data_IF_405657293217
#
_entry.id   IF_405657293217
#
_cell.length_a   1.000
_cell.length_b   1.000
_cell.length_c   1.000
_cell.angle_alpha   90.00
_cell.angle_beta   90.00
_cell.angle_gamma   90.00
#
_symmetry.space_group_name_H-M   'P 1'
#
loop_
_entity.id
_entity.type
_entity.pdbx_description
1 polymer ?
#
# COMPACT_ATOMS: atom_id res chain seq x y z
N UNK A 1 -38.07 9.20 14.85
CA UNK A 1 -36.71 8.73 14.89
C UNK A 1 -36.22 7.89 13.80
N UNK A 2 -34.60 8.66 13.61
CA UNK A 2 -33.63 8.18 12.51
C UNK A 2 -33.66 6.66 12.48
N UNK A 3 -34.46 5.52 12.07
CA UNK A 3 -34.18 4.35 11.68
C UNK A 3 -32.81 4.47 10.56
N UNK A 4 -31.50 4.01 10.77
CA UNK A 4 -30.88 3.45 9.61
C UNK A 4 -29.18 3.63 10.31
N UNK A 5 -29.10 4.68 11.57
CA UNK A 5 -27.77 4.80 11.76
C UNK A 5 -26.97 3.42 12.32
N UNK A 6 -27.01 2.61 12.07
CA UNK A 6 -26.07 1.13 13.08
C UNK A 6 -26.20 0.79 11.33
N UNK A 7 -26.87 0.51 10.38
CA UNK A 7 -26.53 0.44 9.36
C UNK A 7 -25.91 1.30 8.67
N UNK A 8 -25.55 2.53 8.18
CA UNK A 8 -25.22 3.50 7.78
C UNK A 8 -23.66 3.27 8.34
N UNK A 9 -23.57 3.40 9.46
CA UNK A 9 -21.93 2.97 9.95
C UNK A 9 -21.42 1.42 9.30
N UNK A 10 -22.36 0.84 9.71
CA UNK A 10 -21.81 -0.83 8.66
C UNK A 10 -21.07 -0.28 7.74
N UNK A 11 -21.72 0.16 6.61
CA UNK A 11 -22.25 0.43 5.04
C UNK A 11 -20.55 1.09 5.15
N UNK A 12 -20.88 2.45 6.08
CA UNK A 12 -19.46 3.12 5.95
C UNK A 12 -17.86 2.48 6.49
N UNK A 13 -18.00 1.79 7.40
CA UNK A 13 -16.75 0.52 7.56
C UNK A 13 -16.63 -0.35 6.62
N UNK A 14 -17.50 -1.33 5.80
CA UNK A 14 -17.17 -1.81 4.60
C UNK A 14 -17.09 -1.32 3.96
N UNK A 15 -17.19 -0.07 3.63
CA UNK A 15 -16.96 0.80 2.48
C UNK A 15 -15.45 0.89 2.67
N UNK A 16 -14.89 1.81 3.92
CA UNK A 16 -13.79 1.60 4.28
C UNK A 16 -12.49 0.66 4.33
N UNK A 17 -13.02 -0.72 4.42
CA UNK A 17 -12.34 -1.80 4.18
C UNK A 17 -12.14 -2.17 3.00
N UNK A 18 -13.08 -1.82 2.36
CA UNK A 18 -12.62 -2.05 0.63
C UNK A 18 -11.85 -1.24 -0.01
N UNK A 19 -12.11 0.35 0.47
CA UNK A 19 -10.88 1.23 0.04
C UNK A 19 -9.40 0.59 0.69
N UNK A 20 -9.31 0.14 1.30
CA UNK A 20 -8.33 -0.16 2.41
C UNK A 20 -7.60 -1.75 1.66
N UNK A 21 -8.27 -2.77 1.15
CA UNK A 21 -8.32 -3.63 0.65
C UNK A 21 -7.31 -3.44 -1.24
N UNK A 22 -8.17 -2.02 -1.27
CA UNK A 22 -8.05 -1.63 -3.05
C UNK A 22 -6.20 -0.83 -2.58
N UNK A 23 -6.06 -0.32 -1.59
CA UNK A 23 -4.91 0.57 -1.50
C UNK A 23 -3.71 -0.56 -1.18
N UNK A 24 -3.84 -1.79 -0.91
CA UNK A 24 -3.17 -2.87 -0.53
C UNK A 24 -2.32 -3.31 -1.94
N UNK A 25 -3.27 -3.45 -2.62
CA UNK A 25 -2.83 -3.71 -4.30
C UNK A 25 -1.61 -2.47 -4.74
N UNK A 26 -1.95 -1.59 -4.25
CA UNK A 26 -0.85 -0.50 -4.75
C UNK A 26 0.83 -0.66 -4.12
N UNK A 27 1.55 -0.81 -4.96
CA UNK A 27 2.69 -1.22 -4.57
C UNK A 27 3.64 0.09 -3.60
N UNK A 28 2.78 1.26 -3.40
CA UNK A 28 3.63 2.65 -2.65
C UNK A 28 2.38 2.69 -1.73
N UNK A 29 1.98 2.18 -0.21
CA UNK A 29 0.98 2.83 0.73
C UNK A 29 1.86 3.77 1.53
N UNK A 30 2.00 4.91 1.66
CA UNK A 30 2.59 5.86 2.18
C UNK A 30 2.22 5.93 3.48
N UNK A 31 3.06 6.23 4.82
CA UNK A 31 2.82 5.96 6.19
C UNK A 31 1.49 7.36 5.99
N UNK A 32 1.69 8.41 5.34
CA UNK A 32 0.76 9.42 5.99
C UNK A 32 -0.47 9.12 5.06
N UNK A 33 -0.69 7.98 3.88
CA UNK A 33 -1.98 7.37 3.91
C UNK A 33 -2.19 6.62 4.85
N UNK A 34 -1.67 6.00 5.00
CA UNK A 34 -1.90 4.83 6.59
C UNK A 34 -2.19 5.73 7.87
N UNK A 35 -1.82 6.75 8.04
CA UNK A 35 -2.23 7.58 8.99
C UNK A 35 -3.58 7.70 8.98
N UNK A 36 -3.61 8.32 7.84
CA UNK A 36 -5.10 9.02 7.25
C UNK A 36 -6.39 8.43 7.63
N UNK A 37 -6.03 6.81 7.18
CA UNK A 37 -6.85 6.08 7.15
C UNK A 37 -6.85 5.91 8.76
N UNK A 38 -6.16 5.54 9.41
CA UNK A 38 -6.25 5.72 11.00
C UNK A 38 -7.21 6.63 11.52
N UNK A 39 -7.00 7.93 11.33
CA UNK A 39 -7.90 8.96 11.42
C UNK A 39 -8.64 8.24 11.77
N UNK A 40 -9.51 8.18 10.29
CA UNK A 40 -10.96 7.79 9.34
C UNK A 40 -11.34 6.38 10.26
N UNK A 41 -10.70 5.94 10.38
CA UNK A 41 -10.79 4.54 11.29
C UNK A 41 -11.19 4.59 13.11
N UNK A 42 -10.24 6.24 13.58
CA UNK A 42 -10.80 6.19 14.82
C UNK A 42 -12.19 7.01 14.97
N UNK A 43 -12.63 7.76 13.69
CA UNK A 43 -13.66 8.83 13.63
C UNK A 43 -14.86 7.56 13.85
N UNK A 44 -15.10 6.10 13.36
CA UNK A 44 -15.97 5.37 12.64
C UNK A 44 -16.06 4.68 13.65
N UNK A 45 -14.99 4.24 14.59
CA UNK A 45 -15.30 3.85 15.96
C UNK A 45 -15.99 4.47 17.04
N UNK A 46 -15.44 6.13 16.67
CA UNK A 46 -16.33 6.85 17.82
C UNK A 46 -17.67 6.94 17.64
N UNK A 47 -18.02 7.04 15.97
CA UNK A 47 -19.44 6.60 15.66
C UNK A 47 -20.42 5.62 16.37
N UNK A 48 -19.82 4.59 15.81
CA UNK A 48 -20.07 3.36 16.39
C UNK A 48 -20.21 3.13 17.77
N UNK A 49 -19.58 3.81 18.78
CA UNK A 49 -19.13 3.78 20.11
C UNK A 49 -20.42 4.69 20.84
N UNK A 50 -20.91 5.85 20.20
CA UNK A 50 -22.29 6.77 20.40
C UNK A 50 -22.90 6.06 20.43
N UNK A 51 -23.31 4.99 19.30
CA UNK A 51 -24.04 4.43 18.77
C UNK A 51 -24.53 3.36 19.86
N UNK A 52 -23.62 2.86 20.30
CA UNK A 52 -23.18 1.40 21.33
C UNK A 52 -24.25 2.06 22.69
N UNK A 53 -23.72 3.09 22.93
CA UNK A 53 -24.18 3.94 24.08
C UNK A 53 -25.66 3.97 24.12
N UNK A 54 -26.34 4.47 22.54
CA UNK A 54 -27.56 4.63 22.96
C UNK A 54 -28.75 3.47 22.20
N UNK A 55 -28.36 1.66 22.48
CA UNK A 55 -28.56 0.72 21.18
C UNK A 55 -29.99 1.10 20.76
N UNK A 56 -30.39 1.01 19.80
CA UNK A 56 -31.22 0.69 19.26
C UNK A 56 -32.09 -0.47 18.48
N UNK A 57 -32.94 -1.08 18.22
CA UNK A 57 -33.51 -2.42 18.29
C UNK A 57 -32.52 -3.11 16.90
N UNK A 58 -32.29 -2.27 15.81
CA UNK A 58 -31.28 -2.71 14.75
C UNK A 58 -30.17 -2.58 15.45
N UNK A 59 -29.56 -1.79 15.97
CA UNK A 59 -27.91 -2.24 16.77
C UNK A 59 -27.25 -3.43 16.93
N UNK A 60 -28.36 -4.27 17.95
CA UNK A 60 -28.47 -5.50 18.51
C UNK A 60 -28.16 -6.32 17.23
N UNK A 61 -28.49 -5.93 16.19
CA UNK A 61 -28.33 -7.23 14.57
C UNK A 61 -27.29 -6.52 14.03
N UNK A 62 -26.95 -5.22 13.76
CA UNK A 62 -25.36 -4.64 13.13
C UNK A 62 -24.35 -4.77 14.04
N UNK A 63 -24.36 -4.89 15.28
CA UNK A 63 -22.94 -4.89 16.65
C UNK A 63 -22.44 -6.21 16.25
N UNK A 64 -22.82 -7.29 15.83
CA UNK A 64 -21.15 -8.04 16.03
C UNK A 64 -20.56 -8.22 14.38
N UNK A 65 -21.20 -7.68 13.98
CA UNK A 65 -20.88 -7.63 11.85
C UNK A 65 -20.02 -6.09 11.85
N UNK A 66 -20.61 -4.81 13.10
CA UNK A 66 -19.71 -3.78 12.78
C UNK A 66 -18.18 -3.97 13.82
N UNK A 67 -18.48 -4.80 14.79
CA UNK A 67 -17.27 -5.19 15.52
C UNK A 67 -16.33 -5.85 14.91
N UNK A 68 -16.85 -6.68 14.39
CA UNK A 68 -15.92 -7.85 13.71
C UNK A 68 -15.02 -6.45 12.56
N UNK A 69 -15.97 -6.07 11.80
CA UNK A 69 -15.17 -4.89 10.34
C UNK A 69 -13.96 -4.18 11.09
N UNK A 70 -14.43 -3.56 12.07
CA UNK A 70 -13.76 -2.54 12.75
C UNK A 70 -12.71 -3.50 13.25
N UNK A 71 -12.61 -4.52 13.77
CA UNK A 71 -11.18 -5.36 14.21
C UNK A 71 -10.67 -6.12 13.12
N UNK A 72 -10.80 -5.96 11.67
CA UNK A 72 -9.99 -6.54 10.50
C UNK A 72 -9.49 -5.27 10.12
N UNK A 73 -10.05 -3.87 10.02
CA UNK A 73 -9.83 -2.85 9.69
C UNK A 73 -8.33 -2.36 10.39
N UNK A 74 -8.50 -2.22 11.95
CA UNK A 74 -7.28 -2.60 12.73
C UNK A 74 -6.39 -3.25 12.65
N UNK A 75 -6.69 -4.75 12.23
CA UNK A 75 -5.68 -5.63 12.17
C UNK A 75 -4.56 -5.52 10.41
N UNK A 76 -5.38 -5.32 9.53
CA UNK A 76 -4.79 -5.16 8.55
C UNK A 76 -4.47 -3.01 8.47
N UNK A 77 -4.24 -2.32 9.21
CA UNK A 77 -3.75 -1.25 9.67
C UNK A 77 -2.40 -1.27 10.71
N UNK A 78 -2.55 -1.91 11.56
CA UNK A 78 -1.48 -2.65 12.09
C UNK A 78 -0.20 -3.25 10.82
N UNK A 79 -1.08 -4.11 10.39
CA UNK A 79 0.07 -4.89 9.44
C UNK A 79 0.93 -4.27 8.35
N UNK A 80 0.12 -3.47 8.25
CA UNK A 80 0.81 -2.17 7.25
C UNK A 80 1.66 -1.11 7.96
N UNK A 81 1.49 -0.59 9.25
CA UNK A 81 2.11 -0.10 10.05
C UNK A 81 3.43 -1.05 10.31
N UNK A 82 3.67 -2.29 10.73
CA UNK A 82 4.68 -2.75 10.74
C UNK A 82 5.28 -3.29 9.43
N UNK A 83 4.70 -3.67 8.02
CA UNK A 83 4.98 -3.44 6.89
C UNK A 83 6.05 -2.29 6.21
N UNK A 84 5.40 -1.14 7.00
CA UNK A 84 5.99 0.22 5.96
C UNK A 84 7.35 0.51 7.42
N UNK A 85 7.46 0.08 8.37
CA UNK A 85 8.34 0.26 9.40
C UNK A 85 9.75 -0.58 9.05
N UNK A 86 9.27 -1.87 8.40
CA UNK A 86 10.57 -2.80 7.53
C UNK A 86 11.03 -2.19 6.58
N UNK A 87 10.33 -1.51 6.14
CA UNK A 87 10.46 -1.15 4.82
C UNK A 87 11.84 0.25 5.15
N UNK A 88 11.20 1.20 5.81
CA UNK A 88 12.30 1.90 6.45
C UNK A 88 13.67 1.35 6.64
N UNK A 89 14.08 0.49 6.75
CA UNK A 89 15.29 -0.47 7.28
C UNK A 89 16.08 -0.64 5.97
N UNK A 90 15.48 -0.50 4.71
CA UNK A 90 16.24 -1.02 3.50
C UNK A 90 17.25 0.09 2.76
N UNK A 91 17.44 1.17 3.01
CA UNK A 91 17.82 2.55 2.20
C UNK A 91 18.98 2.91 3.29
N UNK A 92 19.40 1.87 4.60
CA UNK A 92 20.42 2.35 5.00
C UNK A 92 21.31 1.00 6.02
N UNK A 93 21.08 -0.01 4.94
CA UNK A 93 22.49 -1.40 4.81
C UNK A 93 23.17 -0.63 3.80
N UNK A 94 23.84 0.78 4.56
CA UNK A 94 24.87 0.98 4.17
C UNK A 94 25.87 -0.38 3.46
N UNK A 95 26.28 -0.33 1.81
CA UNK A 95 27.15 -1.58 1.60
C UNK A 95 28.42 -0.55 2.02
N UNK A 96 29.14 -0.50 2.88
CA UNK A 96 30.27 -0.31 2.90
C UNK A 96 30.91 -1.51 2.18
N UNK A 97 31.04 -0.68 0.62
CA UNK A 97 32.24 -1.04 -0.19
C UNK A 97 33.42 -1.61 0.88
N UNK A 98 34.51 -2.83 0.58
CA UNK A 98 35.56 -2.83 1.86
C UNK A 98 35.78 -1.46 0.46
N UNK A 99 37.06 -0.73 1.07
CA UNK A 99 37.64 0.30 1.12
C UNK A 99 38.92 -0.73 0.06
N UNK A 100 39.10 -0.78 -1.26
CA UNK A 100 39.92 -2.03 -1.97
C UNK A 100 41.31 -0.31 -1.46
N UNK A 101 41.84 -0.67 -1.20
CA UNK A 101 43.34 -0.02 -1.25
C UNK A 101 44.15 -0.73 -2.11
N UNK A 102 43.90 -0.38 -3.44
CA UNK A 102 44.95 -1.45 -4.43
C UNK A 102 45.80 0.10 -4.63
N UNK A 103 47.02 0.58 -3.85
CA UNK A 103 48.10 0.71 -4.00
C UNK A 103 48.58 -0.17 -4.70
N UNK A 104 48.40 -0.18 -5.83
CA UNK A 104 49.46 -0.64 -6.59
C UNK A 104 49.36 -0.57 -8.19
N UNK A 105 49.84 0.77 -8.89
CA UNK A 105 50.52 1.06 -9.96
C UNK A 105 49.44 -0.01 -11.13
N UNK A 106 49.08 0.90 -12.18
CA UNK A 106 50.27 1.40 -13.67
C UNK A 106 48.78 1.49 -14.58
N UNK A 107 48.92 2.65 -15.01
CA UNK A 107 49.12 3.14 -16.08
C UNK A 107 47.27 2.50 -17.10
N UNK A 108 46.83 3.79 -17.63
CA UNK A 108 46.35 4.20 -18.93
C UNK A 108 44.47 3.43 -18.84
N UNK A 109 44.08 4.62 -20.11
CA UNK A 109 42.66 5.15 -19.90
C UNK A 109 42.16 3.68 -21.12
N UNK A 110 41.24 2.74 -20.25
CA UNK A 110 40.36 1.49 -21.51
C UNK A 110 39.78 3.29 -22.59
N UNK A 111 40.05 2.90 -23.48
CA UNK A 111 39.71 3.26 -24.79
C UNK A 111 38.21 3.46 -25.33
N UNK A 112 37.51 4.45 -26.00
CA UNK A 112 36.29 3.85 -26.36
C UNK A 112 36.44 3.01 -26.99
N UNK A 113 35.60 1.70 -27.15
CA UNK A 113 35.70 1.01 -28.55
C UNK A 113 34.06 0.86 -28.49
N UNK A 114 34.21 2.16 -30.16
CA UNK A 114 32.91 1.71 -30.72
C UNK A 114 32.75 0.91 -31.59
N UNK A 115 31.90 -0.06 -30.60
CA UNK A 115 31.10 -1.61 -31.52
C UNK A 115 30.02 -0.97 -32.80
N UNK A 116 30.34 -0.37 -33.73
CA UNK A 116 29.41 -0.69 -34.57
C UNK A 116 28.41 -1.85 -34.68
N UNK A 117 27.08 -1.05 -34.71
CA UNK A 117 25.95 -2.48 -34.84
C UNK A 117 26.04 -2.19 -36.18
N UNK A 118 25.93 -3.46 -36.44
CA UNK A 118 25.97 -3.96 -38.12
C UNK A 118 23.89 -3.61 -38.26
N UNK A 119 23.39 -2.96 -39.23
CA UNK A 119 22.02 -2.62 -39.72
C UNK A 119 21.75 -3.79 -40.17
N UNK A 120 21.39 -4.80 -39.51
CA UNK A 120 20.51 -5.94 -39.91
C UNK A 120 19.31 -5.69 -40.53
N UNK A 121 19.54 -5.96 -41.61
CA UNK A 121 17.59 -6.15 -42.97
C UNK A 121 16.54 -6.11 -41.90
N UNK A 122 15.42 -5.28 -41.60
CA UNK A 122 14.00 -5.56 -41.16
C UNK A 122 13.18 -5.71 -42.60
N UNK A 123 12.80 -7.42 -42.32
CA UNK A 123 12.11 -7.96 -43.27
C UNK A 123 10.78 -7.40 -43.13
N UNK A 124 10.35 -6.56 -44.80
CA UNK A 124 9.39 -5.85 -44.43
C UNK A 124 7.62 -6.54 -44.15
N UNK A 125 6.59 -5.77 -43.93
CA UNK A 125 5.75 -6.47 -43.59
C UNK A 125 4.79 -6.70 -44.34
N UNK A 126 4.47 -7.89 -45.09
CA UNK A 126 2.80 -8.50 -46.06
C UNK A 126 2.03 -7.36 -46.04
N UNK A 127 1.48 -6.60 -47.39
CA UNK A 127 0.02 -5.94 -46.64
C UNK A 127 -0.88 -6.92 -47.10
N UNK A 128 -1.94 -7.32 -45.55
CA UNK A 128 -2.81 -8.13 -46.27
C UNK A 128 -3.60 -7.99 -47.38
N UNK A 129 -4.12 -8.99 -48.21
CA UNK A 129 -5.12 -9.05 -49.61
C UNK A 129 -6.19 -9.45 -48.74
N UNK A 130 -7.50 -9.04 -49.56
CA UNK A 130 -8.71 -8.97 -49.45
C UNK A 130 -9.21 -9.11 -48.54
#
# INVERSE_FOLDING_TARGET
MEEGEPQQIFEEINNFRSNLAKDSKERCVDSKITDKKWQILKTLHRKYNDCARKPSKDFTKYEPHIAKLLDDCIKILKQRKESISKQETSEDDSIFLPAIDNTSRQQGPPTLQTTTINAQEIPTPTPFQR
#
